data_IF_917458840262
#
_entry.id   IF_917458840262
#
_cell.length_a   1.000
_cell.length_b   1.000
_cell.length_c   1.000
_cell.angle_alpha   90.00
_cell.angle_beta   90.00
_cell.angle_gamma   90.00
#
_symmetry.space_group_name_H-M   'P 1'
#
loop_
_entity.id
_entity.type
_entity.pdbx_description
1 polymer ?
#
# COMPACT_ATOMS: atom_id res chain seq x y z
N UNK A 1 10.44 1.06 16.73
CA UNK A 1 9.23 1.34 15.23
C UNK A 1 9.05 0.25 14.22
N UNK A 2 7.71 -0.06 13.75
CA UNK A 2 7.32 -0.73 12.90
C UNK A 2 8.10 -0.25 11.87
N UNK A 3 9.05 -1.86 10.63
CA UNK A 3 9.00 -1.43 9.52
C UNK A 3 8.23 -1.83 8.72
N UNK A 4 8.56 -1.07 7.56
CA UNK A 4 7.44 -1.81 6.03
C UNK A 4 8.45 -1.66 4.94
N UNK A 5 7.74 -2.53 4.39
CA UNK A 5 8.38 -3.07 3.17
C UNK A 5 7.02 -3.09 1.93
N UNK A 6 8.09 -2.13 0.57
CA UNK A 6 6.79 -2.16 -0.87
C UNK A 6 6.91 -2.70 -1.32
N UNK A 7 5.92 -3.74 -2.44
CA UNK A 7 6.49 -4.18 -3.45
C UNK A 7 6.99 -5.77 -3.43
N UNK A 8 7.35 -5.75 -4.48
CA UNK A 8 8.38 -7.23 -4.02
C UNK A 8 9.22 -6.76 -4.49
N UNK A 9 10.75 -7.68 -3.86
CA UNK A 9 12.10 -7.15 -3.66
C UNK A 9 12.69 -6.94 -5.21
N UNK A 10 13.32 -6.04 -5.78
CA UNK A 10 14.15 -6.04 -6.51
C UNK A 10 13.60 -4.38 -7.26
N UNK A 11 13.51 -4.48 -8.26
CA UNK A 11 12.94 -2.74 -9.24
C UNK A 11 11.53 -2.63 -8.47
N UNK A 12 10.48 -3.25 -8.62
CA UNK A 12 9.25 -2.89 -7.77
C UNK A 12 9.55 -2.34 -6.65
N UNK A 13 9.95 -2.88 -5.73
CA UNK A 13 10.57 -2.05 -4.60
C UNK A 13 11.17 -0.81 -4.90
N UNK A 14 12.24 -1.26 -5.61
CA UNK A 14 12.78 0.47 -5.55
C UNK A 14 11.82 1.53 -6.19
N UNK A 15 11.27 1.29 -7.42
CA UNK A 15 10.49 1.92 -7.88
C UNK A 15 9.42 2.80 -6.64
N UNK A 16 8.99 1.90 -5.82
CA UNK A 16 7.59 2.32 -5.16
C UNK A 16 8.40 3.31 -3.84
N UNK A 17 9.63 2.49 -3.33
CA UNK A 17 10.49 3.42 -2.13
C UNK A 17 10.43 5.17 -2.96
N UNK A 18 11.22 5.18 -4.63
CA UNK A 18 11.58 6.15 -4.99
C UNK A 18 10.28 7.25 -4.65
N UNK A 19 9.35 6.55 -5.37
CA UNK A 19 8.06 7.35 -5.56
C UNK A 19 7.45 8.43 -4.28
N UNK A 20 7.86 7.58 -2.56
CA UNK A 20 8.09 7.85 -2.07
C UNK A 20 8.81 8.80 -0.92
N UNK A 21 9.95 8.55 -1.52
CA UNK A 21 10.82 9.80 -1.18
C UNK A 21 11.04 10.91 -2.11
N UNK A 22 9.91 10.90 -2.96
CA UNK A 22 10.25 11.90 -3.84
C UNK A 22 8.73 12.58 -3.49
N UNK A 23 7.80 12.04 -2.67
CA UNK A 23 6.56 12.88 -2.37
C UNK A 23 5.36 12.42 -3.65
N UNK A 24 5.52 11.65 -4.61
CA UNK A 24 4.34 11.24 -5.36
C UNK A 24 3.68 10.21 -4.79
N UNK A 25 4.03 9.15 -4.23
CA UNK A 25 3.04 7.99 -3.79
C UNK A 25 3.25 8.40 -1.81
N UNK A 26 1.67 8.63 -1.99
CA UNK A 26 0.91 9.01 -0.50
C UNK A 26 -0.07 7.83 0.09
N UNK A 27 0.18 6.85 -0.43
CA UNK A 27 -1.03 5.88 -0.02
C UNK A 27 -0.42 4.60 -0.10
N UNK A 28 -0.77 4.01 0.48
CA UNK A 28 -0.75 1.87 0.05
C UNK A 28 -1.67 1.50 0.16
N UNK A 29 -2.11 0.48 -0.39
CA UNK A 29 -3.26 -0.43 -0.11
C UNK A 29 -2.69 -1.82 0.07
N UNK A 30 -3.43 -2.65 1.18
CA UNK A 30 -2.89 -4.34 1.22
C UNK A 30 -4.72 -4.93 1.13
N UNK A 31 -4.53 -6.21 1.64
CA UNK A 31 -5.55 -7.35 1.46
C UNK A 31 -5.68 -7.10 3.01
N UNK A 32 -6.52 -6.83 3.85
CA UNK A 32 -7.45 -7.12 5.48
C UNK A 32 -6.35 -8.67 5.85
N UNK A 33 -7.17 -9.96 4.95
CA UNK A 33 -7.12 -11.29 5.01
C UNK A 33 -5.07 -11.60 4.97
N UNK A 34 -5.43 -11.08 3.24
CA UNK A 34 -3.75 -11.58 2.93
C UNK A 34 -2.53 -11.24 4.06
N UNK A 35 -2.61 -9.75 3.74
CA UNK A 35 -1.35 -8.97 3.97
C UNK A 35 -1.61 -8.36 5.58
N UNK A 36 -2.50 -8.80 6.95
CA UNK A 36 -2.65 -8.32 7.98
C UNK A 36 -3.21 -9.30 8.63
N UNK A 37 -3.91 -9.97 8.65
CA UNK A 37 -4.58 -11.20 9.72
C UNK A 37 -3.73 -12.51 9.39
N UNK A 38 -3.16 -13.19 7.67
CA UNK A 38 -2.26 -14.32 8.07
C UNK A 38 -1.13 -13.79 8.63
N UNK A 39 -0.42 -12.95 8.43
CA UNK A 39 1.09 -12.63 8.69
C UNK A 39 0.84 -12.05 10.28
N UNK A 40 -0.47 -11.79 11.11
CA UNK A 40 -0.63 -11.51 12.22
C UNK A 40 0.00 -9.80 12.56
N UNK A 41 -0.07 -9.49 11.52
CA UNK A 41 0.14 -8.02 11.59
C UNK A 41 -1.24 -7.25 12.12
N UNK A 42 -0.81 -5.91 12.77
CA UNK A 42 -2.07 -5.52 13.11
C UNK A 42 -2.46 -4.16 12.10
N UNK A 43 -3.37 -3.85 11.39
CA UNK A 43 -3.46 -2.88 11.26
C UNK A 43 -2.80 -1.21 11.82
N UNK A 44 -2.66 -0.64 11.05
CA UNK A 44 -1.56 0.73 11.12
C UNK A 44 -2.84 1.78 11.89
N UNK A 45 -2.16 2.41 12.91
CA UNK A 45 -3.37 3.33 13.28
C UNK A 45 -2.68 4.87 13.10
N UNK A 46 -3.72 5.68 12.98
CA UNK A 46 -3.54 7.86 13.15
C UNK A 46 -2.15 8.28 13.72
N UNK A 47 -0.92 8.39 13.16
CA UNK A 47 0.04 8.95 14.16
C UNK A 47 1.18 7.99 14.10
N UNK A 48 1.02 6.77 13.70
CA UNK A 48 2.35 5.82 13.89
C UNK A 48 2.94 6.02 12.66
N UNK A 49 4.70 5.87 13.56
CA UNK A 49 5.50 6.25 12.61
C UNK A 49 6.00 4.79 11.98
N UNK A 50 6.46 4.70 10.75
CA UNK A 50 7.21 3.45 9.87
C UNK A 50 8.37 3.94 9.24
N UNK A 51 9.18 2.29 9.85
CA UNK A 51 10.50 2.69 8.57
C UNK A 51 10.26 2.47 7.66
N UNK A 52 10.45 3.50 6.21
CA UNK A 52 10.51 2.14 5.29
C UNK A 52 11.75 1.98 4.97
N UNK A 53 12.12 0.21 4.16
CA UNK A 53 13.30 0.04 4.00
C UNK A 53 13.45 -0.86 3.09
N UNK A 54 14.58 -0.59 2.19
CA UNK A 54 14.42 -0.98 0.77
C UNK A 54 15.13 -1.87 0.52
N UNK A 55 15.83 -2.45 -0.45
CA UNK A 55 15.87 -3.72 -0.79
C UNK A 55 17.04 -4.17 -0.38
N UNK A 56 18.21 -3.39 0.37
CA UNK A 56 19.07 -3.73 1.13
C UNK A 56 19.01 -4.21 2.62
N UNK A 57 17.84 -3.86 2.90
CA UNK A 57 17.39 -3.69 4.57
C UNK A 57 17.49 -2.58 5.02
N UNK A 58 18.18 -1.53 4.31
CA UNK A 58 18.23 -0.12 5.21
C UNK A 58 16.75 0.85 5.23
N UNK A 59 17.02 1.06 6.34
CA UNK A 59 15.81 2.28 6.42
C UNK A 59 16.61 3.88 6.31
N UNK A 60 15.76 3.60 4.61
CA UNK A 60 15.82 5.00 4.14
C UNK A 60 14.99 6.25 3.87
N UNK A 61 13.71 6.20 5.11
CA UNK A 61 13.29 6.81 5.56
C UNK A 61 12.69 6.74 6.25
N UNK A 62 11.04 7.59 7.03
CA UNK A 62 9.81 7.31 7.64
C UNK A 62 9.16 8.26 7.27
N UNK A 63 7.75 7.47 7.53
CA UNK A 63 6.09 7.90 7.01
C UNK A 63 5.50 7.78 8.41
N UNK A 64 4.74 9.30 8.77
CA UNK A 64 4.09 9.26 9.60
C UNK A 64 2.11 8.72 9.41
N UNK A 65 1.73 7.72 9.74
CA UNK A 65 0.31 7.54 9.15
C UNK A 65 -0.52 8.86 9.40
N UNK A 66 -1.52 9.43 8.37
CA UNK A 66 -2.40 10.14 8.77
C UNK A 66 -4.18 9.55 8.55
N UNK A 67 -4.18 8.38 7.69
CA UNK A 67 -5.28 8.04 7.69
C UNK A 67 -5.71 6.76 7.26
N UNK A 68 -6.37 6.15 8.08
CA UNK A 68 -6.50 4.66 7.62
C UNK A 68 -7.92 4.03 7.63
N UNK A 69 -8.23 2.98 6.75
CA UNK A 69 -9.53 2.83 5.96
C UNK A 69 -9.55 1.81 5.75
N UNK A 70 -10.72 0.54 6.16
CA UNK A 70 -11.14 -0.66 5.91
C UNK A 70 -11.94 -0.56 4.70
N UNK A 71 -11.90 -1.04 3.30
CA UNK A 71 -13.22 -0.43 2.31
C UNK A 71 -12.95 -1.88 1.89
N UNK A 72 -14.29 -2.13 0.93
CA UNK A 72 -14.74 -2.85 -0.32
C UNK A 72 -13.54 -3.19 -1.17
N UNK A 73 -13.05 -3.85 -1.87
CA UNK A 73 -12.56 -3.62 -3.08
C UNK A 73 -13.12 -2.91 -4.23
N UNK A 74 -14.45 -3.31 -4.30
CA UNK A 74 -15.63 -2.36 -5.02
C UNK A 74 -15.60 -1.39 -4.63
N UNK A 75 -15.12 -0.70 -3.17
CA UNK A 75 -15.48 0.66 -2.79
C UNK A 75 -14.31 1.27 -3.05
N UNK A 76 -13.52 1.16 -3.38
CA UNK A 76 -12.27 1.96 -3.58
C UNK A 76 -12.20 3.09 -3.91
N UNK A 77 -12.10 3.91 -3.91
CA UNK A 77 -12.03 5.45 -4.63
C UNK A 77 -11.01 6.26 -5.31
N UNK A 78 -11.50 6.97 -6.70
CA UNK A 78 -9.74 7.67 -7.20
C UNK A 78 -9.21 8.18 -6.36
N UNK A 79 -9.64 8.84 -5.79
CA UNK A 79 -8.64 9.29 -4.16
C UNK A 79 -7.18 8.62 -4.11
N UNK A 80 -7.84 7.62 -3.53
CA UNK A 80 -6.63 6.58 -2.97
C UNK A 80 -5.65 6.03 -4.55
N UNK A 81 -6.50 5.70 -6.04
CA UNK A 81 -5.67 5.32 -6.82
C UNK A 81 -4.40 6.26 -6.79
N UNK A 82 -4.84 8.12 -7.02
CA UNK A 82 -4.02 8.74 -7.14
C UNK A 82 -2.92 9.08 -6.37
N UNK A 83 -3.15 8.56 -5.15
CA UNK A 83 -2.13 8.94 -4.06
C UNK A 83 -1.64 7.91 -3.89
N UNK A 84 -1.77 6.48 -4.79
CA UNK A 84 -0.41 5.56 -4.41
C UNK A 84 0.52 5.79 -5.48
N UNK A 85 0.12 6.89 -6.72
CA UNK A 85 0.98 7.31 -7.92
C UNK A 85 1.78 5.92 -8.47
N UNK A 86 1.05 4.94 -8.85
CA UNK A 86 1.43 3.98 -9.36
C UNK A 86 0.86 3.72 -10.99
N UNK A 87 0.17 4.70 -11.63
CA UNK A 87 -0.08 4.63 -12.67
C UNK A 87 -1.03 5.13 -12.68
N UNK A 88 -2.36 4.62 -11.73
CA UNK A 88 -3.69 4.46 -12.30
C UNK A 88 -4.14 6.06 -12.09
N UNK A 89 -5.17 5.89 -12.63
CA UNK A 89 -5.85 8.12 -13.05
C UNK A 89 -7.14 7.67 -12.24
N UNK A 90 -7.48 6.33 -11.99
CA UNK A 90 -8.78 6.71 -10.75
C UNK A 90 -9.62 5.07 -10.45
N UNK A 91 -10.30 4.53 -9.61
CA UNK A 91 -10.65 3.40 -9.03
C UNK A 91 -10.98 2.40 -10.18
N UNK A 92 -11.37 2.77 -11.13
CA UNK A 92 -11.45 1.51 -12.48
C UNK A 92 -9.98 0.86 -12.95
N UNK A 93 -8.91 1.50 -13.31
CA UNK A 93 -8.04 1.80 -13.17
C UNK A 93 -7.39 0.85 -12.04
N UNK A 94 -7.43 1.81 -11.06
CA UNK A 94 -6.59 0.53 -9.56
C UNK A 94 -7.18 -0.96 -9.69
N UNK A 95 -8.72 -1.29 -9.58
CA UNK A 95 -9.59 -2.13 -9.42
C UNK A 95 -8.87 -3.42 -10.65
N UNK A 96 -8.61 -2.44 -11.83
CA UNK A 96 -7.81 -3.33 -12.83
C UNK A 96 -6.51 -3.85 -12.33
N UNK A 97 -5.39 -3.02 -12.57
CA UNK A 97 -4.17 -3.38 -12.06
C UNK A 97 -3.78 -4.28 -10.78
N UNK A 98 -4.79 -3.51 -9.77
CA UNK A 98 -4.30 -4.91 -8.79
C UNK A 98 -5.15 -5.87 -8.42
N UNK A 99 -6.21 -6.36 -9.25
CA UNK A 99 -6.90 -7.44 -9.39
C UNK A 99 -5.96 -8.31 -9.94
N UNK A 100 -5.13 -7.62 -11.27
CA UNK A 100 -4.18 -8.68 -12.07
C UNK A 100 -2.98 -8.84 -11.49
N UNK A 101 -2.23 -7.95 -10.03
CA UNK A 101 -1.86 -8.31 -9.42
C UNK A 101 -1.86 -9.30 -8.53
N UNK A 102 -3.26 -9.24 -7.70
CA UNK A 102 -3.13 -10.35 -6.92
C UNK A 102 -3.37 -11.39 -7.13
N UNK A 103 -4.12 -11.59 -8.25
CA UNK A 103 -4.56 -12.82 -8.63
C UNK A 103 -2.95 -13.56 -9.06
N UNK A 104 -1.80 -12.40 -9.83
CA UNK A 104 -0.66 -13.10 -10.09
C UNK A 104 -0.16 -13.76 -8.85
N UNK A 105 -0.10 -13.14 -8.00
CA UNK A 105 0.48 -13.87 -6.77
C UNK A 105 -0.19 -14.67 -5.62
N UNK A 106 -1.53 -15.10 -6.26
CA UNK A 106 -2.14 -16.52 -6.02
C UNK A 106 -3.83 -15.64 -4.94
N UNK A 107 -3.79 -14.48 -4.88
CA UNK A 107 -5.00 -14.26 -3.87
C UNK A 107 -6.01 -14.34 -5.00
N UNK A 108 -7.04 -14.39 -4.26
CA UNK A 108 -8.83 -14.58 -5.02
C UNK A 108 -9.27 -12.94 -4.14
N UNK A 109 -9.38 -12.38 -5.17
CA UNK A 109 -10.40 -11.11 -4.77
C UNK A 109 -11.18 -10.82 -5.69
N UNK A 110 -12.72 -10.69 -5.30
CA UNK A 110 -14.06 -10.04 -5.31
C UNK A 110 -14.05 -8.78 -4.70
N UNK A 111 -15.31 -8.19 -5.48
CA UNK A 111 -15.92 -7.09 -4.95
C UNK A 111 -16.08 -6.61 -3.40
N UNK A 112 -16.67 -7.88 -2.63
CA UNK A 112 -16.79 -7.86 -1.52
C UNK A 112 -15.12 -7.79 -0.55
N UNK A 113 -13.90 -8.25 -0.71
CA UNK A 113 -13.13 -8.02 -0.34
C UNK A 113 -12.69 -6.85 0.19
N UNK A 114 -12.30 -6.98 1.69
CA UNK A 114 -11.70 -6.01 2.20
C UNK A 114 -9.82 -5.71 1.94
N UNK A 115 -9.91 -4.59 1.88
CA UNK A 115 -8.67 -3.84 1.73
C UNK A 115 -8.50 -2.48 2.73
N UNK A 116 -7.39 -2.84 3.14
CA UNK A 116 -6.72 -1.56 4.19
C UNK A 116 -6.20 -0.80 3.60
N UNK A 117 -6.47 0.60 3.67
CA UNK A 117 -5.96 2.04 3.04
C UNK A 117 -5.42 2.64 3.84
N UNK A 118 -4.09 2.80 3.76
CA UNK A 118 -3.13 3.73 4.60
C UNK A 118 -2.77 4.95 3.74
N UNK A 119 -3.01 6.03 4.35
CA UNK A 119 -2.75 7.42 3.80
C UNK A 119 -1.73 7.75 4.69
N UNK A 120 -0.36 8.79 4.56
CA UNK A 120 1.32 8.68 4.58
C UNK A 120 1.59 10.48 4.48
N UNK A 121 2.61 10.91 5.13
CA UNK A 121 3.47 11.42 4.92
C UNK A 121 4.68 11.60 5.35
N UNK A 122 5.98 11.45 4.43
CA UNK A 122 6.81 11.28 4.69
C UNK A 122 7.45 12.66 5.61
N UNK A 123 8.47 12.05 6.44
CA UNK A 123 8.92 12.86 7.87
C UNK A 123 10.31 12.83 7.82
#
# INVERSE_FOLDING_TARGET
MRTIEFGTPGASREKLVNLILHGQKRATAGLLIGDYESEGEPIEHVGELLAIIDNDGKHVGTMKVTRVEVLRFADVPDELALAEAEGDMNAADFRASHLAFWTRVGETVTDDTLIVTVYFDLI
#
